data_IF_970228677017
#
_entry.id   IF_970228677017
#
_cell.length_a   1.000
_cell.length_b   1.000
_cell.length_c   1.000
_cell.angle_alpha   90.00
_cell.angle_beta   90.00
_cell.angle_gamma   90.00
#
_symmetry.space_group_name_H-M   'P 1'
#
loop_
_entity.id
_entity.type
_entity.pdbx_description
1 polymer ?
#
# COMPACT_ATOMS: atom_id res chain seq x y z
N UNK A 1 -15.02 10.45 -14.21
CA UNK A 1 -15.39 10.39 -12.53
C UNK A 1 -14.02 10.71 -12.18
N UNK A 2 -13.21 11.97 -11.43
CA UNK A 2 -12.13 12.39 -11.43
C UNK A 2 -12.59 11.94 -9.33
N UNK A 3 -11.53 10.94 -9.71
CA UNK A 3 -11.62 10.53 -8.04
C UNK A 3 -10.30 10.90 -7.15
N UNK A 4 -10.75 11.21 -6.17
CA UNK A 4 -9.35 11.62 -4.89
C UNK A 4 -8.03 11.30 -5.49
N UNK A 5 -7.09 12.03 -5.48
CA UNK A 5 -5.69 11.53 -5.68
C UNK A 5 -5.01 12.61 -4.55
N UNK A 6 -3.55 12.54 -3.97
CA UNK A 6 -2.44 12.80 -3.28
C UNK A 6 -1.49 13.29 -4.11
N UNK A 7 -1.15 14.19 -3.69
CA UNK A 7 0.39 14.00 -3.51
C UNK A 7 1.32 13.00 -2.98
N UNK A 8 1.99 11.69 -3.81
CA UNK A 8 2.63 11.07 -3.41
C UNK A 8 3.16 11.02 -2.23
N UNK A 9 4.02 12.19 -1.92
CA UNK A 9 5.06 12.61 -0.48
C UNK A 9 4.07 12.90 0.78
N UNK A 10 2.63 13.46 0.13
CA UNK A 10 1.87 13.64 1.68
C UNK A 10 1.30 12.32 1.67
N UNK A 11 0.64 11.17 0.93
CA UNK A 11 0.60 9.94 1.25
C UNK A 11 1.44 9.02 1.94
N UNK A 12 2.89 9.33 1.32
CA UNK A 12 4.33 8.60 2.06
C UNK A 12 3.99 9.04 3.32
N UNK A 13 3.78 10.02 3.88
CA UNK A 13 3.90 10.69 5.37
C UNK A 13 3.14 10.68 5.70
N UNK A 14 1.78 10.07 5.17
CA UNK A 14 0.88 9.64 6.31
C UNK A 14 1.27 8.10 6.66
N UNK A 15 1.52 7.58 5.80
CA UNK A 15 1.61 6.32 5.93
C UNK A 15 2.90 6.18 7.18
N UNK A 16 3.83 6.87 6.74
CA UNK A 16 4.99 6.54 7.94
C UNK A 16 4.60 6.84 9.40
N UNK A 17 3.52 7.19 9.59
CA UNK A 17 2.71 7.46 10.95
C UNK A 17 1.68 6.08 11.34
N UNK A 18 1.40 5.65 10.45
CA UNK A 18 0.42 4.76 10.51
C UNK A 18 1.04 3.41 11.56
N UNK A 19 0.51 2.23 12.46
CA UNK A 19 0.74 1.09 13.09
C UNK A 19 2.10 0.30 12.15
N UNK A 20 3.09 0.00 12.29
CA UNK A 20 3.99 -0.85 11.76
C UNK A 20 3.85 -2.11 11.88
N UNK A 21 3.00 -2.51 12.23
CA UNK A 21 2.11 -3.99 13.22
C UNK A 21 0.95 -4.35 12.72
N UNK A 22 0.53 -5.17 12.17
CA UNK A 22 -1.04 -5.34 11.82
C UNK A 22 -1.15 -6.69 12.01
N UNK A 23 -2.03 -7.10 12.46
CA UNK A 23 -2.58 -8.67 12.83
C UNK A 23 -2.87 -9.95 11.20
N UNK A 24 -3.43 -8.77 10.38
CA UNK A 24 -3.84 -9.78 8.96
C UNK A 24 -2.54 -9.41 8.41
N UNK A 25 -2.06 -7.67 7.76
CA UNK A 25 -0.88 -8.07 6.85
C UNK A 25 0.41 -8.86 7.60
N UNK A 26 0.39 -8.89 8.73
CA UNK A 26 1.69 -9.43 9.42
C UNK A 26 1.72 -10.83 9.16
N UNK A 27 -0.12 -11.19 9.70
CA UNK A 27 -0.10 -12.76 9.24
C UNK A 27 0.38 -13.26 7.65
N UNK A 28 -0.24 -12.13 6.80
CA UNK A 28 -0.17 -12.71 5.23
C UNK A 28 1.41 -12.52 4.90
N UNK A 29 1.97 -11.71 5.19
CA UNK A 29 3.46 -11.97 4.93
C UNK A 29 4.16 -12.81 5.62
N UNK A 30 4.02 -13.29 7.13
CA UNK A 30 4.79 -14.48 7.80
C UNK A 30 4.30 -15.89 6.80
N UNK A 31 2.91 -15.83 6.23
CA UNK A 31 2.33 -17.54 5.19
C UNK A 31 3.43 -17.51 3.63
N UNK A 32 3.81 -16.09 3.28
CA UNK A 32 4.74 -16.33 2.29
C UNK A 32 5.46 -14.95 1.56
N UNK A 33 6.51 -14.83 2.59
CA UNK A 33 7.09 -13.90 3.06
C UNK A 33 8.15 -13.90 1.29
N UNK A 34 8.53 -12.77 1.24
CA UNK A 34 9.51 -12.44 0.23
C UNK A 34 10.91 -12.96 0.41
N UNK A 35 11.28 -13.93 -0.37
CA UNK A 35 12.53 -14.67 0.01
C UNK A 35 13.78 -13.81 -0.45
N UNK A 36 13.82 -13.02 -1.21
CA UNK A 36 14.98 -12.12 -1.89
C UNK A 36 14.71 -10.57 -1.65
N UNK A 37 15.76 -9.89 -1.52
CA UNK A 37 15.88 -8.41 -1.48
C UNK A 37 15.09 -7.69 -0.69
N UNK A 38 14.49 -8.15 0.44
CA UNK A 38 14.09 -7.68 1.03
C UNK A 38 15.11 -6.94 2.42
N UNK A 39 14.91 -5.25 2.22
CA UNK A 39 15.66 -4.25 3.05
C UNK A 39 14.70 -3.73 4.23
N UNK A 40 13.73 -3.80 4.07
CA UNK A 40 13.04 -3.62 4.93
C UNK A 40 12.73 -4.33 6.49
N UNK A 41 12.21 -3.34 7.91
CA UNK A 41 12.03 -4.24 8.86
C UNK A 41 10.69 -5.00 8.91
N UNK A 42 9.60 -3.91 8.46
CA UNK A 42 8.04 -2.96 8.53
C UNK A 42 7.56 -3.18 7.22
N UNK A 43 5.99 -3.38 6.82
CA UNK A 43 4.80 -2.95 5.94
C UNK A 43 5.32 -1.39 5.89
N UNK A 44 5.07 -0.77 6.83
CA UNK A 44 5.49 0.73 7.38
C UNK A 44 6.38 1.34 6.30
N UNK A 45 7.80 0.80 6.84
CA UNK A 45 8.98 1.22 6.26
C UNK A 45 9.10 1.40 4.73
N UNK A 46 8.71 -0.06 4.73
CA UNK A 46 8.60 -0.37 2.81
C UNK A 46 7.64 0.60 2.41
N UNK A 47 6.38 0.78 2.53
CA UNK A 47 5.45 1.75 1.61
C UNK A 47 5.80 3.00 1.63
N UNK A 48 6.21 3.63 3.10
CA UNK A 48 6.48 5.02 2.85
C UNK A 48 7.12 5.23 2.35
N UNK A 49 8.87 4.44 2.08
CA UNK A 49 9.74 4.75 1.32
C UNK A 49 9.56 4.30 -0.17
N UNK A 50 8.63 3.60 -0.53
CA UNK A 50 8.19 3.08 -2.13
C UNK A 50 7.61 4.17 -2.48
N UNK A 51 6.63 4.80 -1.79
CA UNK A 51 5.76 5.80 -2.20
C UNK A 51 6.54 7.10 -2.39
N UNK A 52 7.71 7.65 -1.12
CA UNK A 52 8.11 8.33 -1.31
C UNK A 52 9.40 8.77 -2.65
N UNK A 53 9.52 7.41 -3.05
CA UNK A 53 10.66 7.18 -4.13
C UNK A 53 10.31 7.26 -5.29
N UNK A 54 8.50 7.49 -5.31
CA UNK A 54 8.04 7.85 -6.56
C UNK A 54 8.28 9.39 -7.38
N UNK A 55 8.39 10.16 -6.27
CA UNK A 55 8.75 11.76 -6.53
C UNK A 55 10.08 12.20 -7.02
N UNK A 56 10.46 11.24 -7.18
CA UNK A 56 11.99 10.95 -8.24
C UNK A 56 11.97 10.54 -9.42
N UNK A 57 13.05 10.42 -9.91
CA UNK A 57 13.02 9.70 -11.50
C UNK A 57 14.03 8.42 -11.34
N UNK A 58 13.98 8.31 -10.06
CA UNK A 58 14.95 6.36 -9.37
C UNK A 58 16.32 6.65 -10.17
N UNK A 59 16.59 4.69 -9.98
CA UNK A 59 18.07 4.71 -10.46
C UNK A 59 17.26 3.47 -10.96
N UNK A 60 18.44 2.58 -11.84
CA UNK A 60 18.79 1.52 -11.96
C UNK A 60 17.65 0.72 -12.95
N UNK A 61 17.02 -0.30 -12.85
CA UNK A 61 15.79 -1.14 -13.25
C UNK A 61 14.61 -0.15 -12.77
N UNK A 62 14.70 0.61 -11.87
CA UNK A 62 13.45 1.55 -11.29
C UNK A 62 13.63 3.33 -12.01
N UNK A 63 14.36 3.26 -13.14
CA UNK A 63 14.72 4.94 -13.69
C UNK A 63 13.39 5.06 -14.45
N UNK A 64 12.74 6.39 -14.16
CA UNK A 64 11.99 6.92 -14.83
C UNK A 64 11.58 8.73 -15.71
N UNK A 65 11.56 8.68 -16.88
CA UNK A 65 11.62 10.28 -17.37
C UNK A 65 11.34 11.10 -16.61
N UNK A 66 9.98 10.87 -15.71
CA UNK A 66 9.42 12.10 -15.17
C UNK A 66 9.16 11.53 -14.03
N UNK A 67 9.27 12.36 -12.39
CA UNK A 67 8.92 11.77 -11.15
C UNK A 67 7.01 11.71 -11.41
N UNK A 68 6.74 10.43 -10.76
CA UNK A 68 5.28 10.37 -10.48
C UNK A 68 5.06 11.04 -9.02
N UNK A 69 3.95 11.95 -9.59
CA UNK A 69 3.64 12.33 -7.91
C UNK A 69 2.05 12.39 -7.80
N UNK A 70 1.50 10.64 -8.17
CA UNK A 70 0.12 10.71 -7.90
C UNK A 70 0.29 9.27 -7.05
N UNK A 71 -0.21 9.62 -5.56
CA UNK A 71 -0.23 8.39 -4.87
C UNK A 71 -1.06 6.96 -5.50
N UNK A 72 -2.53 7.37 -6.70
CA UNK A 72 -3.54 6.77 -6.68
C UNK A 72 -2.51 6.12 -8.21
N UNK A 73 -1.81 6.58 -8.96
CA UNK A 73 -0.90 5.91 -9.57
C UNK A 73 0.26 5.03 -9.16
N UNK A 74 0.86 5.14 -8.29
CA UNK A 74 1.94 4.29 -7.11
C UNK A 74 0.91 3.28 -6.73
N UNK A 75 0.01 2.97 -6.13
CA UNK A 75 -0.86 2.10 -5.27
C UNK A 75 -1.23 1.41 -6.33
N UNK A 76 -1.90 1.67 -7.78
CA UNK A 76 -2.23 0.93 -9.01
C UNK A 76 -1.01 0.37 -9.78
N UNK A 77 0.26 0.60 -8.95
CA UNK A 77 1.69 0.10 -10.08
C UNK A 77 2.18 -1.27 -8.76
N UNK A 78 1.70 -0.73 -7.59
CA UNK A 78 2.33 -1.52 -6.57
C UNK A 78 2.50 -3.36 -6.68
N UNK A 79 3.39 -3.68 -7.00
CA UNK A 79 3.37 -5.14 -6.90
C UNK A 79 3.42 -6.31 -5.78
N UNK A 80 3.07 -5.59 -4.24
CA UNK A 80 3.73 -6.47 -3.22
C UNK A 80 1.91 -6.51 -2.35
N UNK A 81 1.48 -7.75 -2.38
CA UNK A 81 0.54 -7.52 -2.07
C UNK A 81 -0.23 -7.62 -0.48
N UNK A 82 0.94 -7.78 0.11
CA UNK A 82 1.29 -7.45 1.66
C UNK A 82 1.01 -6.30 1.92
N UNK A 83 1.39 -5.27 1.15
CA UNK A 83 1.77 -3.98 1.25
C UNK A 83 0.06 -3.61 0.75
N UNK A 84 0.02 -3.81 0.09
CA UNK A 84 -2.08 -3.56 -0.25
C UNK A 84 -2.38 -3.91 0.51
N UNK A 85 -2.45 -5.09 1.57
CA UNK A 85 -3.10 -5.64 2.27
C UNK A 85 -2.95 -4.51 4.01
N UNK A 86 -1.51 -4.38 3.89
CA UNK A 86 -1.50 -3.88 5.01
C UNK A 86 -1.72 -2.09 5.11
N UNK A 87 -1.87 -1.32 4.05
CA UNK A 87 -2.14 0.00 3.30
C UNK A 87 -3.62 0.19 3.90
N UNK A 88 -4.17 -1.15 3.69
CA UNK A 88 -6.26 -1.39 4.14
C UNK A 88 -6.44 -1.22 5.58
N UNK A 89 -5.63 -2.00 6.16
CA UNK A 89 -6.04 -2.41 7.58
C UNK A 89 -5.19 -1.42 8.35
N UNK A 90 -4.09 -0.81 7.96
CA UNK A 90 -3.58 0.75 8.76
C UNK A 90 -4.38 1.81 8.64
N UNK A 91 -5.65 1.84 7.49
CA UNK A 91 -6.42 2.93 7.15
C UNK A 91 -7.31 2.76 7.70
N UNK A 92 -7.96 1.41 8.32
CA UNK A 92 -8.71 1.10 9.17
C UNK A 92 -10.16 0.26 8.19
N UNK A 93 -9.88 -0.39 7.08
CA UNK A 93 -10.88 -0.71 6.05
C UNK A 93 -11.59 -1.68 6.51
N UNK A 94 -12.69 -1.97 6.94
CA UNK A 94 -13.37 -3.27 7.56
C UNK A 94 -12.54 -4.33 7.47
N UNK A 95 -12.25 -4.70 9.02
CA UNK A 95 -11.51 -6.16 9.28
C UNK A 95 -12.13 -7.21 8.87
N UNK A 96 -13.31 -8.15 8.66
CA UNK A 96 -13.73 -9.19 8.20
C UNK A 96 -13.79 -8.83 6.86
N UNK A 97 -13.37 -7.95 5.42
CA UNK A 97 -12.88 -7.43 4.44
C UNK A 97 -11.38 -7.31 4.31
N UNK A 98 -11.03 -6.85 5.05
CA UNK A 98 -9.38 -6.88 5.27
C UNK A 98 -8.82 -8.82 4.98
N UNK A 99 -9.76 -9.37 6.20
CA UNK A 99 -9.05 -10.57 6.29
C UNK A 99 -9.74 -11.73 5.17
N UNK A 100 -10.64 -11.45 4.90
CA UNK A 100 -11.28 -12.24 4.03
C UNK A 100 -10.15 -11.92 2.45
N UNK A 101 -10.20 -10.73 1.97
CA UNK A 101 -9.21 -10.81 0.70
C UNK A 101 -7.62 -11.25 1.09
N UNK A 102 -7.05 -10.59 2.14
CA UNK A 102 -5.73 -11.11 2.93
C UNK A 102 -5.86 -13.12 2.54
N UNK A 103 -6.95 -13.76 2.91
CA UNK A 103 -6.70 -15.49 2.93
C UNK A 103 -7.13 -15.58 0.96
N UNK A 104 -8.18 -14.97 0.38
CA UNK A 104 -8.11 -15.17 -0.50
C UNK A 104 -7.15 -15.08 -1.78
N UNK A 105 -6.58 -14.01 -1.35
CA UNK A 105 -5.13 -13.67 -2.03
C UNK A 105 -4.41 -14.80 -1.64
N UNK A 106 -3.83 -15.59 -0.83
CA UNK A 106 -2.79 -16.52 -0.16
C UNK A 106 -3.35 -17.94 -0.97
N UNK A 107 -4.55 -17.71 -1.56
CA UNK A 107 -5.57 -19.13 -1.92
C UNK A 107 -5.05 -19.29 -3.73
N UNK A 108 -4.43 -18.06 -4.38
CA UNK A 108 -4.32 -17.49 -5.56
C UNK A 108 -2.99 -17.95 -5.91
N UNK A 109 -2.50 -17.66 -7.49
CA UNK A 109 -1.11 -17.62 -7.97
C UNK A 109 -0.48 -16.27 -6.80
N UNK A 110 1.01 -16.47 -6.49
CA UNK A 110 1.08 -14.95 -5.92
C UNK A 110 1.39 -13.61 -7.05
N UNK A 111 1.82 -14.06 -8.45
CA UNK A 111 1.48 -13.39 -9.61
C UNK A 111 0.28 -12.53 -9.50
N UNK A 112 -0.65 -12.96 -9.32
CA UNK A 112 -1.93 -12.50 -9.64
C UNK A 112 -2.29 -11.81 -7.92
N UNK A 113 -1.62 -11.97 -6.73
CA UNK A 113 -2.53 -11.31 -6.02
C UNK A 113 -2.58 -10.20 -5.95
N UNK A 114 -1.80 -9.00 -6.18
CA UNK A 114 -1.42 -7.52 -6.43
C UNK A 114 -2.72 -7.06 -7.45
N UNK A 115 -3.32 -7.90 -7.93
CA UNK A 115 -4.21 -7.19 -8.51
C UNK A 115 -5.77 -7.77 -8.41
N UNK A 116 -5.96 -9.17 -7.68
CA UNK A 116 -6.86 -9.64 -6.87
C UNK A 116 -7.57 -8.11 -5.86
N UNK A 117 -6.42 -8.25 -5.14
CA UNK A 117 -6.10 -7.04 -3.85
C UNK A 117 -6.70 -5.82 -3.96
N UNK A 118 -6.40 -5.08 -4.83
CA UNK A 118 -6.92 -4.05 -5.80
C UNK A 118 -8.13 -4.23 -6.20
N UNK A 119 -9.03 -5.63 -7.09
CA UNK A 119 -10.13 -5.26 -7.29
C UNK A 119 -11.26 -5.52 -5.93
N UNK A 120 -10.89 -5.93 -4.55
CA UNK A 120 -11.46 -5.80 -3.51
C UNK A 120 -11.33 -4.52 -2.35
N UNK A 121 -10.12 -3.90 -2.59
CA UNK A 121 -9.20 -2.69 -2.14
C UNK A 121 -9.33 -1.64 -3.00
N UNK A 122 -10.02 -0.96 -3.51
CA UNK A 122 -9.67 -0.02 -5.08
C UNK A 122 -8.89 1.31 -4.22
N UNK A 123 -8.69 1.65 -4.87
CA UNK A 123 -7.72 3.26 -4.30
C UNK A 123 -8.92 4.28 -3.99
N UNK A 124 -10.53 4.26 -4.53
CA UNK A 124 -10.80 5.50 -4.23
C UNK A 124 -11.53 5.10 -2.57
N UNK A 125 -11.89 3.71 -2.35
CA UNK A 125 -11.45 3.23 -0.90
C UNK A 125 -10.55 3.83 -0.17
N UNK A 126 -9.34 3.29 -0.35
CA UNK A 126 -8.14 3.67 0.50
C UNK A 126 -8.25 5.15 0.61
N UNK A 127 -8.77 5.72 -0.94
CA UNK A 127 -8.22 7.68 -0.57
C UNK A 127 -9.35 8.11 0.24
N UNK A 128 -10.20 7.43 0.20
CA UNK A 128 -11.52 8.59 1.20
C UNK A 128 -11.31 8.10 2.88
N UNK A 129 -10.42 6.81 3.28
CA UNK A 129 -9.67 6.52 4.54
C UNK A 129 -8.98 7.60 4.51
N UNK A 130 -7.92 7.76 4.18
CA UNK A 130 -7.02 8.28 4.40
C UNK A 130 -7.05 9.84 3.85
N UNK A 131 -8.09 10.42 3.31
CA UNK A 131 -8.66 11.99 3.19
C UNK A 131 -9.17 11.79 4.63
N UNK A 132 -9.81 11.50 5.43
CA UNK A 132 -10.47 11.41 7.02
C UNK A 132 -9.22 11.28 8.01
N UNK A 133 -8.22 10.55 8.00
CA UNK A 133 -7.52 10.63 8.83
C UNK A 133 -6.28 11.58 8.63
N UNK A 134 -6.35 12.15 7.24
CA UNK A 134 -5.22 12.86 7.41
C UNK A 134 -6.22 15.03 7.87
N UNK A 135 -7.39 14.95 7.60
CA UNK A 135 -8.60 15.67 8.53
C UNK A 135 -8.37 15.80 9.72
N UNK A 136 -8.73 14.37 10.33
CA UNK A 136 -8.67 14.15 11.81
C UNK A 136 -7.13 14.13 12.53
N UNK A 137 -6.06 14.40 11.52
CA UNK A 137 -5.09 14.87 12.36
C UNK A 137 -4.44 16.14 11.94
N UNK A 138 -5.25 16.94 11.28
CA UNK A 138 -4.84 18.44 11.53
C UNK A 138 -5.97 19.36 12.60
N UNK A 139 -5.98 18.70 13.45
CA UNK A 139 -7.56 19.62 14.44
C UNK A 139 -6.83 18.87 15.84
#
# INVERSE_FOLDING_TARGET
MSGIDFDVREFARLLSTLPAHLPISDAMEQADPQKKGRWWSSQREHMSSWFDSQATTGSGSFTRQKPNMSARTTYNMLQHPEGLVWIAEALGVDTQLVQQVANDALAINRRSRSKFVRQHLPWDMIAGLAKSEMESRRR
#
